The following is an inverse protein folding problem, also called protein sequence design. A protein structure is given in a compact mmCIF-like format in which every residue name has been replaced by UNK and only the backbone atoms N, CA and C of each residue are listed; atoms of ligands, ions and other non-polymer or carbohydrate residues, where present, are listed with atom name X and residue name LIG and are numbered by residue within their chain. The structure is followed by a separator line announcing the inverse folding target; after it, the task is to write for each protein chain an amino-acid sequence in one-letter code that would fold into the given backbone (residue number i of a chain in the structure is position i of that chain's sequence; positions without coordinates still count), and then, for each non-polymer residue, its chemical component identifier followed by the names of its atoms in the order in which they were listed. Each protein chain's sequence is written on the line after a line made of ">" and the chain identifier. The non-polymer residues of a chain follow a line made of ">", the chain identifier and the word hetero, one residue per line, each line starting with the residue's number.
data_IF_496305071779
#
_entry.id   IF_496305071779
#
_cell.length_a   1.000
_cell.length_b   1.000
_cell.length_c   1.000
_cell.angle_alpha   90.00
_cell.angle_beta   90.00
_cell.angle_gamma   90.00
#
_symmetry.space_group_name_H-M   'P 1'
#
loop_
_entity.id
_entity.type
_entity.pdbx_description
1 polymer ?
#
# COMPACT_ATOMS: atom_id res chain seq x y z
N UNK A 1 25.82 5.95 -15.73
CA UNK A 1 25.14 6.49 -14.56
C UNK A 1 23.54 7.10 -15.00
N UNK A 2 22.72 7.64 -14.31
CA UNK A 2 21.78 8.17 -14.50
C UNK A 2 21.98 9.82 -14.07
N UNK A 3 21.70 10.52 -15.23
CA UNK A 3 21.71 11.88 -15.08
C UNK A 3 21.44 12.61 -13.93
N UNK A 4 22.28 12.98 -13.13
CA UNK A 4 22.52 13.72 -12.03
C UNK A 4 21.14 14.75 -12.26
N UNK A 5 19.80 15.25 -11.58
CA UNK A 5 19.30 15.72 -11.71
C UNK A 5 19.32 16.99 -11.03
N UNK A 6 19.28 18.37 -11.03
CA UNK A 6 19.64 19.64 -10.64
C UNK A 6 18.51 19.67 -9.31
N UNK A 7 17.88 18.82 -9.31
CA UNK A 7 16.83 19.07 -8.16
C UNK A 7 15.46 18.02 -8.60
N UNK A 8 14.90 17.85 -7.45
CA UNK A 8 13.37 16.34 -7.50
C UNK A 8 12.58 16.94 -8.63
N UNK A 9 12.22 18.32 -9.14
CA UNK A 9 11.12 19.18 -9.70
C UNK A 9 11.71 18.80 -11.04
N UNK A 10 12.77 18.82 -11.31
CA UNK A 10 13.79 18.24 -13.15
C UNK A 10 13.55 16.81 -12.74
N UNK A 11 13.51 16.22 -11.55
CA UNK A 11 13.50 14.80 -11.89
C UNK A 11 11.93 14.28 -12.72
N UNK A 12 11.10 14.79 -12.38
CA UNK A 12 9.30 14.61 -12.25
C UNK A 12 9.15 15.31 -13.39
N UNK A 13 9.55 16.38 -14.06
CA UNK A 13 9.62 17.00 -15.64
C UNK A 13 10.00 15.83 -16.22
N UNK A 14 11.22 15.79 -15.98
CA UNK A 14 11.82 14.71 -16.75
C UNK A 14 11.30 13.39 -16.84
N UNK A 15 10.61 13.24 -15.82
CA UNK A 15 9.89 11.84 -16.15
C UNK A 15 8.63 11.81 -16.92
N UNK A 16 7.74 12.92 -16.68
CA UNK A 16 6.94 13.51 -17.23
C UNK A 16 7.15 13.38 -18.87
N UNK A 17 8.07 14.32 -19.23
CA UNK A 17 8.57 14.50 -20.75
C UNK A 17 9.04 12.78 -21.35
N UNK A 18 9.42 12.32 -20.64
CA UNK A 18 10.04 11.14 -21.05
C UNK A 18 9.05 10.19 -21.80
N UNK A 19 7.58 10.18 -20.57
CA UNK A 19 6.65 9.46 -21.03
C UNK A 19 5.69 10.42 -22.25
N UNK A 20 5.52 11.17 -22.48
CA UNK A 20 5.28 12.62 -23.35
C UNK A 20 5.47 12.04 -24.56
N UNK A 21 6.88 12.12 -24.53
CA UNK A 21 7.77 11.71 -26.07
C UNK A 21 7.73 10.22 -26.63
N UNK A 22 7.20 9.38 -25.51
CA UNK A 22 6.71 8.26 -26.20
C UNK A 22 5.83 7.88 -26.92
N UNK A 23 4.29 8.81 -26.05
CA UNK A 23 2.95 8.81 -26.55
C UNK A 23 3.00 9.35 -27.56
N UNK A 24 3.24 10.42 -28.13
CA UNK A 24 3.57 11.13 -30.00
C UNK A 24 4.70 10.76 -30.76
N UNK A 25 4.20 9.93 -31.62
CA UNK A 25 5.09 9.29 -32.49
C UNK A 25 5.67 10.44 -33.38
N UNK A 26 5.41 11.26 -32.73
CA UNK A 26 5.89 12.89 -33.49
C UNK A 26 7.51 13.16 -33.05
N UNK A 27 8.49 13.90 -33.41
CA UNK A 27 10.02 14.22 -33.15
C UNK A 27 9.37 15.87 -32.74
N UNK A 28 8.79 15.84 -31.27
CA UNK A 28 8.55 17.36 -30.77
C UNK A 28 9.54 17.55 -30.23
N UNK A 29 9.79 18.76 -30.43
CA UNK A 29 11.38 19.61 -30.21
C UNK A 29 11.52 19.92 -28.42
N UNK A 30 12.47 19.58 -27.55
CA UNK A 30 13.02 19.17 -26.36
C UNK A 30 11.76 20.27 -25.27
N UNK A 31 11.90 21.46 -26.36
CA UNK A 31 11.17 22.83 -25.60
C UNK A 31 9.61 22.80 -25.13
N UNK A 32 8.97 22.02 -26.46
CA UNK A 32 7.82 21.65 -26.45
C UNK A 32 7.43 20.30 -25.51
N UNK A 33 8.05 19.10 -25.27
CA UNK A 33 7.96 18.41 -24.05
C UNK A 33 7.91 18.81 -22.99
N UNK A 34 8.92 19.83 -22.40
CA UNK A 34 9.16 20.29 -21.53
C UNK A 34 7.53 21.64 -21.28
N UNK A 35 7.18 21.46 -22.04
CA UNK A 35 6.11 22.69 -21.32
C UNK A 35 4.62 21.79 -21.39
N UNK A 36 4.29 20.65 -22.23
CA UNK A 36 3.53 19.81 -22.21
C UNK A 36 3.45 19.12 -20.86
N UNK A 37 5.05 18.87 -20.46
CA UNK A 37 5.02 17.85 -19.12
C UNK A 37 4.99 19.25 -17.84
N UNK A 38 5.49 20.22 -18.17
CA UNK A 38 4.66 21.60 -17.08
C UNK A 38 3.16 21.45 -16.87
N UNK A 39 2.53 21.43 -17.89
CA UNK A 39 1.00 21.39 -17.97
C UNK A 39 0.19 19.97 -17.58
N UNK A 40 1.08 18.84 -17.46
CA UNK A 40 0.83 17.61 -16.57
C UNK A 40 1.13 17.82 -15.53
N UNK A 41 1.74 17.89 -15.32
CA UNK A 41 2.57 18.50 -13.51
C UNK A 41 1.10 18.92 -12.30
N UNK A 42 0.92 18.18 -12.20
CA UNK A 42 -0.65 19.21 -11.73
C UNK A 42 0.02 19.78 -9.95
N UNK A 43 0.98 19.35 -8.92
CA UNK A 43 1.10 19.12 -7.89
C UNK A 43 2.62 18.63 -8.12
N UNK A 44 3.62 19.70 -7.07
CA UNK A 44 4.87 18.99 -6.98
C UNK A 44 4.79 18.93 -4.98
N UNK A 45 5.14 17.80 -4.09
CA UNK A 45 4.75 18.30 -2.73
C UNK A 45 6.33 17.69 -2.26
N UNK A 46 7.08 18.88 -1.26
CA UNK A 46 8.19 18.90 -0.77
C UNK A 46 8.47 19.06 0.85
N UNK A 47 7.65 19.42 1.17
CA UNK A 47 7.20 19.03 2.85
C UNK A 47 7.70 18.11 3.67
N UNK A 48 7.16 17.43 3.07
CA UNK A 48 6.88 15.63 4.30
C UNK A 48 7.85 14.40 3.57
N UNK A 49 7.64 14.73 1.85
CA UNK A 49 8.27 13.84 0.92
C UNK A 49 8.26 14.59 -0.12
N UNK A 50 9.34 13.93 -0.75
CA UNK A 50 9.39 14.56 -2.36
C UNK A 50 8.56 13.96 -3.51
N UNK A 51 7.73 13.85 -4.02
CA UNK A 51 6.78 13.40 -5.21
C UNK A 51 6.24 14.70 -5.97
N UNK A 52 5.42 14.05 -6.53
CA UNK A 52 4.69 14.88 -7.64
C UNK A 52 3.26 14.54 -7.74
N UNK A 53 2.39 14.72 -8.32
CA UNK A 53 1.01 14.72 -8.82
C UNK A 53 1.25 14.60 -10.75
N UNK A 54 0.55 14.17 -11.39
CA UNK A 54 0.27 14.46 -12.36
C UNK A 54 -0.89 13.90 -13.02
N UNK A 55 -1.62 14.28 -14.35
CA UNK A 55 -2.21 13.92 -15.56
C UNK A 55 -1.67 13.27 -16.45
N UNK A 56 -2.13 11.82 -16.40
CA UNK A 56 -1.54 11.47 -17.82
C UNK A 56 -2.61 10.62 -18.60
N UNK A 57 -2.50 10.33 -19.63
CA UNK A 57 -3.20 9.77 -20.92
C UNK A 57 -3.01 7.96 -20.82
N UNK A 58 -3.72 7.24 -21.13
CA UNK A 58 -3.50 5.99 -21.20
C UNK A 58 -2.41 5.35 -21.68
N UNK A 59 -1.79 6.05 -22.44
CA UNK A 59 -0.67 5.33 -23.33
C UNK A 59 0.28 5.93 -22.91
N UNK A 60 0.85 6.91 -22.15
CA UNK A 60 1.22 7.56 -21.04
C UNK A 60 1.78 6.60 -20.05
N UNK A 61 0.33 6.55 -19.40
CA UNK A 61 0.56 5.42 -17.88
C UNK A 61 1.26 3.88 -18.28
N UNK A 62 0.36 3.49 -19.74
CA UNK A 62 1.32 2.50 -20.13
C UNK A 62 2.84 2.43 -20.25
N UNK A 63 3.42 3.56 -20.84
CA UNK A 63 4.58 4.15 -21.05
C UNK A 63 5.79 4.46 -19.29
N UNK A 64 5.05 5.00 -18.49
CA UNK A 64 5.04 4.97 -17.04
C UNK A 64 5.51 3.33 -16.89
N UNK A 65 4.45 2.63 -16.59
CA UNK A 65 4.68 1.39 -16.50
C UNK A 65 5.93 0.71 -16.50
N UNK A 66 6.52 1.10 -18.15
CA UNK A 66 7.56 0.67 -18.66
C UNK A 66 9.09 1.59 -18.18
N UNK A 67 8.42 2.81 -17.35
CA UNK A 67 9.57 3.24 -16.98
C UNK A 67 11.07 3.13 -16.35
N UNK A 68 12.05 3.43 -16.54
CA UNK A 68 13.09 2.89 -15.93
C UNK A 68 12.96 2.66 -14.35
N UNK A 69 11.99 3.47 -13.82
CA UNK A 69 12.24 3.18 -11.97
C UNK A 69 11.44 1.72 -11.50
N UNK A 70 10.46 0.92 -12.36
CA UNK A 70 9.66 -0.25 -11.80
C UNK A 70 10.81 -1.43 -13.02
N UNK A 71 11.27 -1.28 -13.98
CA UNK A 71 12.21 -1.58 -14.97
C UNK A 71 14.05 -1.58 -13.53
N UNK A 72 14.34 -0.63 -13.50
CA UNK A 72 15.77 -0.89 -12.49
C UNK A 72 15.53 -1.18 -11.08
N UNK A 73 14.23 -1.01 -10.67
CA UNK A 73 14.35 -1.83 -8.92
C UNK A 73 13.26 -3.29 -9.26
N UNK A 74 13.74 -3.73 -10.55
CA UNK A 74 12.83 -5.19 -10.98
C UNK A 74 11.42 -5.21 -10.22
N UNK A 75 10.30 -4.67 -10.26
CA UNK A 75 8.95 -4.55 -9.57
C UNK A 75 9.18 -4.46 -8.43
N UNK A 76 10.43 -4.49 -7.34
CA UNK A 76 10.64 -4.80 -5.98
C UNK A 76 11.08 -6.14 -5.59
N UNK A 77 11.66 -6.26 -6.89
CA UNK A 77 12.38 -8.44 -6.57
C UNK A 77 13.22 -7.68 -4.75
N UNK A 78 12.61 -8.95 -4.33
CA UNK A 78 14.40 -9.35 -3.29
C UNK A 78 13.81 -8.77 -2.36
N UNK A 79 12.78 -7.06 -2.25
CA UNK A 79 12.72 -6.41 -1.27
C UNK A 79 11.45 -7.21 0.10
N UNK A 80 11.40 -6.86 1.05
CA UNK A 80 10.12 -7.02 1.96
C UNK A 80 9.74 -6.32 2.86
N UNK A 81 8.14 -6.32 2.23
CA UNK A 81 7.10 -5.65 2.80
C UNK A 81 6.68 -6.26 4.06
N UNK A 82 7.12 -5.76 5.35
CA UNK A 82 6.28 -5.87 6.91
C UNK A 82 4.63 -5.19 6.67
N UNK A 83 3.96 -5.98 6.98
CA UNK A 83 2.67 -5.37 7.43
C UNK A 83 2.00 -5.60 8.84
N UNK A 84 1.70 -4.30 9.71
CA UNK A 84 1.16 -4.79 11.01
C UNK A 84 -0.46 -4.34 10.09
N UNK A 85 -1.12 -5.01 10.70
CA UNK A 85 -2.82 -5.05 10.24
C UNK A 85 -3.53 -5.96 10.96
N UNK A 86 -4.89 -6.28 10.32
CA UNK A 86 -5.72 -7.46 10.54
C UNK A 86 -5.53 -8.83 10.21
N UNK A 87 -4.57 -8.99 9.23
CA UNK A 87 -3.96 -9.98 9.31
C UNK A 87 -3.99 -10.70 7.22
N UNK A 88 -4.00 -11.39 6.85
CA UNK A 88 -3.82 -11.88 5.50
C UNK A 88 -4.92 -13.07 4.88
N UNK A 89 -5.56 -13.15 3.79
CA UNK A 89 -6.43 -14.16 3.19
C UNK A 89 -5.63 -14.66 2.25
N UNK A 90 -4.52 -16.01 2.76
CA UNK A 90 -3.43 -16.30 1.56
C UNK A 90 -4.27 -16.88 0.62
N UNK A 91 -5.46 -17.06 0.49
CA UNK A 91 -5.76 -18.02 -0.88
C UNK A 91 -6.65 -17.01 -1.84
N UNK A 92 -6.17 -15.64 -1.43
CA UNK A 92 -6.48 -14.41 -2.34
C UNK A 92 -5.55 -14.60 -3.64
N UNK A 93 -5.85 -14.49 -5.21
CA UNK A 93 -5.33 -14.30 -6.02
C UNK A 93 -4.08 -13.55 -6.05
N UNK A 94 -3.79 -12.33 -5.75
CA UNK A 94 -2.81 -11.22 -5.51
C UNK A 94 -2.06 -11.75 -4.29
N UNK A 95 -2.13 -13.21 -3.69
CA UNK A 95 -0.55 -13.78 -3.17
C UNK A 95 -0.26 -14.71 -3.96
N UNK A 96 0.00 -14.77 -4.98
CA UNK A 96 -0.30 -15.79 -6.17
C UNK A 96 1.59 -15.93 -5.84
N UNK A 97 2.38 -16.93 -6.21
CA UNK A 97 3.62 -16.94 -5.88
C UNK A 97 4.49 -16.61 -7.73
N UNK A 98 3.74 -17.16 -8.27
CA UNK A 98 3.39 -16.94 -10.25
C UNK A 98 4.85 -15.65 -10.57
N UNK A 99 5.81 -16.45 -11.04
CA UNK A 99 7.00 -15.17 -11.34
C UNK A 99 7.67 -14.48 -10.03
N UNK A 100 7.58 -14.85 -8.94
CA UNK A 100 7.98 -14.50 -7.49
C UNK A 100 9.74 -14.87 -7.55
N UNK A 101 10.23 -13.82 -6.96
CA UNK A 101 12.15 -14.28 -6.70
C UNK A 101 11.75 -15.16 -5.67
N UNK A 102 13.10 -16.11 -5.13
CA UNK A 102 13.29 -16.79 -4.54
C UNK A 102 13.39 -16.07 -2.95
N UNK A 103 13.10 -16.31 -1.62
CA UNK A 103 13.00 -15.76 -0.65
C UNK A 103 14.51 -15.30 -0.47
N UNK A 104 14.54 -14.01 -0.03
CA UNK A 104 16.11 -13.41 0.47
C UNK A 104 16.36 -14.47 1.74
N UNK A 105 17.67 -14.63 1.11
CA UNK A 105 18.53 -15.10 2.36
C UNK A 105 18.70 -14.88 3.81
N UNK A 106 18.31 -13.59 3.71
CA UNK A 106 18.67 -12.65 4.95
C UNK A 106 16.98 -12.98 5.43
N UNK A 107 16.53 -12.93 5.06
CA UNK A 107 15.14 -13.48 5.78
C UNK A 107 14.59 -14.30 6.86
N UNK A 108 14.64 -13.69 8.42
CA UNK A 108 14.00 -14.51 9.03
C UNK A 108 12.73 -15.09 10.15
N UNK A 109 12.31 -14.52 9.28
CA UNK A 109 10.29 -14.59 9.81
C UNK A 109 10.30 -15.64 9.50
N UNK A 110 9.20 -16.22 9.85
CA UNK A 110 8.39 -17.52 9.98
C UNK A 110 7.04 -17.13 9.89
N UNK A 111 6.21 -18.64 9.34
CA UNK A 111 5.07 -18.60 8.87
C UNK A 111 4.25 -19.22 10.25
N UNK A 112 3.67 -18.94 11.14
CA UNK A 112 2.61 -19.39 12.19
C UNK A 112 1.44 -20.06 11.82
N UNK A 113 1.28 -21.38 12.56
CA UNK A 113 0.26 -21.73 12.43
C UNK A 113 -0.91 -21.57 13.41
N UNK A 114 -2.13 -21.50 13.38
CA UNK A 114 -3.21 -20.94 14.02
C UNK A 114 -4.68 -22.00 13.82
N UNK A 115 -5.61 -20.88 13.95
CA UNK A 115 -7.17 -21.31 13.37
C UNK A 115 -6.98 -21.04 11.69
N UNK A 116 -7.60 -22.09 11.57
CA UNK A 116 -7.83 -22.10 10.05
C UNK A 116 -6.63 -21.45 9.18
N UNK A 117 -5.27 -21.46 9.67
CA UNK A 117 -3.93 -21.08 9.08
C UNK A 117 -3.08 -22.30 9.62
N UNK A 118 -2.66 -22.65 8.47
CA UNK A 118 -1.25 -23.65 8.47
C UNK A 118 0.28 -23.11 7.72
N UNK A 119 1.22 -23.46 8.49
CA UNK A 119 2.46 -23.27 7.51
C UNK A 119 2.44 -23.00 5.83
N UNK A 120 2.04 -23.89 5.47
CA UNK A 120 1.99 -24.63 4.07
C UNK A 120 0.98 -23.35 3.22
N UNK A 121 0.91 -22.54 3.80
CA UNK A 121 -0.03 -21.36 3.82
C UNK A 121 1.07 -20.28 2.96
N UNK A 122 1.96 -19.93 3.77
CA UNK A 122 3.10 -19.19 3.00
C UNK A 122 3.74 -19.79 1.80
N UNK A 123 3.96 -18.79 0.76
CA UNK A 123 4.83 -19.28 -0.31
C UNK A 123 5.72 -18.18 -0.59
N UNK A 124 5.98 -18.06 -1.78
CA UNK A 124 7.18 -17.26 -2.69
C UNK A 124 6.59 -15.37 -2.20
N UNK A 125 5.34 -15.53 -2.15
CA UNK A 125 4.56 -14.04 -1.95
C UNK A 125 4.29 -13.48 -0.64
N UNK A 126 4.02 -14.37 0.24
CA UNK A 126 3.60 -14.45 1.70
C UNK A 126 4.36 -15.04 2.21
N UNK A 127 5.50 -14.77 2.58
CA UNK A 127 6.84 -15.44 3.05
C UNK A 127 6.82 -15.10 4.64
N UNK A 128 6.10 -14.63 4.92
CA UNK A 128 6.03 -14.41 6.71
C UNK A 128 4.69 -14.29 6.95
N UNK A 129 3.63 -15.47 7.81
CA UNK A 129 2.71 -14.98 8.62
C UNK A 129 2.78 -15.02 10.37
N UNK A 130 2.56 -14.10 11.08
CA UNK A 130 2.67 -14.19 12.58
C UNK A 130 1.32 -13.24 12.91
N UNK A 131 1.41 -13.88 14.06
CA UNK A 131 0.41 -13.00 15.17
C UNK A 131 0.13 -12.73 16.35
N UNK A 132 0.00 -11.52 17.03
CA UNK A 132 0.10 -10.99 18.33
C UNK A 132 -1.00 -10.63 19.07
N UNK A 133 -1.31 -11.19 20.28
CA UNK A 133 -2.68 -10.97 20.74
C UNK A 133 -2.40 -11.27 22.63
N UNK A 134 -1.26 -11.48 22.64
CA UNK A 134 -0.63 -11.47 24.08
C UNK A 134 -1.06 -10.38 25.02
N UNK A 135 -0.92 -9.34 24.87
CA UNK A 135 -1.35 -7.95 25.05
C UNK A 135 -3.19 -8.11 25.34
N UNK A 136 -3.67 -8.71 24.41
CA UNK A 136 -5.15 -8.75 24.61
C UNK A 136 -6.08 -10.02 25.17
N UNK A 137 -5.38 -11.04 25.42
CA UNK A 137 -5.46 -12.22 26.53
C UNK A 137 -5.16 -11.71 27.89
N UNK A 138 -3.85 -10.90 28.41
CA UNK A 138 -3.77 -10.11 29.61
C UNK A 138 -4.49 -9.45 29.90
N UNK A 139 -5.17 -8.68 29.26
CA UNK A 139 -6.23 -8.13 29.91
C UNK A 139 -7.73 -8.43 30.06
N UNK A 140 -8.21 -9.89 29.32
CA UNK A 140 -8.92 -10.77 29.10
C UNK A 140 -8.95 -11.69 28.82
N UNK A 141 -8.36 -12.47 30.22
CA UNK A 141 -8.10 -13.93 30.14
C UNK A 141 -9.09 -15.04 29.49
N UNK A 142 -9.78 -14.67 29.81
CA UNK A 142 -11.34 -15.46 29.48
C UNK A 142 -11.93 -15.15 27.68
N UNK A 143 -11.49 -14.36 27.31
CA UNK A 143 -11.51 -13.90 25.61
C UNK A 143 -11.43 -15.50 25.01
N UNK A 144 -12.42 -15.38 23.96
CA UNK A 144 -12.24 -16.69 22.88
C UNK A 144 -11.85 -15.83 21.67
N UNK A 145 -10.87 -15.63 20.99
CA UNK A 145 -10.56 -15.51 20.10
C UNK A 145 -10.50 -15.96 18.59
N UNK A 146 -11.57 -16.07 18.11
CA UNK A 146 -12.70 -16.79 17.08
C UNK A 146 -11.37 -17.60 15.91
N UNK A 147 -10.52 -16.54 15.13
CA UNK A 147 -9.91 -16.89 14.48
C UNK A 147 -8.38 -16.66 15.20
N UNK A 148 -8.16 -17.58 16.09
CA UNK A 148 -6.62 -16.92 16.25
C UNK A 148 -5.34 -17.73 15.53
N UNK A 149 -5.06 -16.97 14.43
CA UNK A 149 -4.06 -17.15 13.68
C UNK A 149 -3.56 -15.86 12.66
N UNK A 150 -2.71 -16.07 11.63
CA UNK A 150 -2.71 -14.84 10.55
C UNK A 150 -3.97 -14.39 10.05
N UNK A 151 -4.69 -15.09 9.43
CA UNK A 151 -5.79 -15.28 8.54
C UNK A 151 -6.64 -13.72 9.35
N UNK A 152 -7.00 -13.04 8.07
CA UNK A 152 -7.68 -12.08 8.22
C UNK A 152 -8.87 -12.60 7.94
N UNK A 153 -9.83 -11.86 8.53
CA UNK A 153 -11.34 -11.66 8.78
C UNK A 153 -11.95 -10.94 8.84
N UNK A 154 -11.28 -9.51 8.64
CA UNK A 154 -12.03 -8.19 8.29
C UNK A 154 -12.12 -7.76 7.06
N UNK A 155 -11.00 -8.19 6.17
CA UNK A 155 -10.03 -8.23 5.03
C UNK A 155 -9.37 -6.46 5.34
N UNK A 156 -8.91 -5.71 5.93
CA UNK A 156 -8.35 -4.20 6.02
C UNK A 156 -7.10 -4.87 5.76
N UNK A 157 -5.94 -6.02 6.28
CA UNK A 157 -5.13 -5.80 6.48
C UNK A 157 -4.68 -6.42 4.63
N UNK A 158 -5.99 -7.75 4.03
CA UNK A 158 -5.76 -8.15 3.15
C UNK A 158 -5.29 -7.36 1.81
N UNK A 159 -6.18 -6.51 2.34
CA UNK A 159 -6.63 -4.85 1.13
C UNK A 159 -5.36 -4.51 0.91
N UNK A 160 -4.85 -4.07 2.14
CA UNK A 160 -3.44 -3.02 2.40
C UNK A 160 -2.05 -3.39 1.73
N UNK A 161 -1.95 -5.16 1.94
CA UNK A 161 -0.83 -5.75 2.18
C UNK A 161 -0.70 -5.63 0.32
N UNK A 162 -2.09 -5.94 -0.36
CA UNK A 162 -1.87 -7.01 -1.82
C UNK A 162 -2.16 -5.24 -2.44
N UNK A 163 -2.82 -3.66 -2.02
CA UNK A 163 -2.28 -2.48 -2.24
C UNK A 163 -0.58 -2.34 -2.72
N UNK A 164 -0.30 -2.50 -1.68
CA UNK A 164 1.41 -2.31 -1.34
C UNK A 164 2.42 -3.05 -2.47
N UNK A 165 2.15 -4.50 -2.56
CA UNK A 165 2.82 -5.77 -3.34
C UNK A 165 1.38 -6.80 -3.52
N UNK A 166 0.46 -6.71 -4.03
CA UNK A 166 -0.40 -7.73 -4.89
C UNK A 166 0.47 -8.29 -6.14
N UNK A 167 0.41 -9.39 -6.36
CA UNK A 167 0.91 -9.94 -7.60
C UNK A 167 -0.07 -9.36 -8.69
N UNK A 168 0.30 -9.58 -9.89
CA UNK A 168 -0.78 -9.20 -10.83
C UNK A 168 -1.76 -10.50 -11.09
N UNK A 169 -3.47 -9.68 -10.82
CA UNK A 169 -4.38 -10.61 -11.04
C UNK A 169 -4.81 -9.98 -12.69
N UNK A 170 -5.33 -10.64 -12.94
CA UNK A 170 -6.21 -10.56 -14.51
C UNK A 170 -7.81 -10.56 -13.97
N UNK A 171 -8.78 -9.81 -14.52
CA UNK A 171 -10.13 -10.10 -15.06
C UNK A 171 -10.01 -9.25 -13.56
N UNK A 172 -9.81 -8.47 -12.68
CA UNK A 172 -10.35 -8.16 -11.32
C UNK A 172 -11.26 -7.24 -11.13
N UNK A 173 -11.88 -6.87 -10.69
CA UNK A 173 -13.12 -5.96 -10.85
C UNK A 173 -14.07 -6.04 -9.03
N UNK A 174 -14.83 -4.87 -9.18
CA UNK A 174 -15.26 -4.98 -7.71
C UNK A 174 -16.94 -5.02 -8.45
N UNK A 175 -17.42 -6.13 -8.66
CA UNK A 175 -19.01 -6.28 -9.12
C UNK A 175 -18.99 -6.02 -10.54
N UNK A 176 -17.92 -5.86 -11.50
CA UNK A 176 -17.67 -5.24 -12.86
C UNK A 176 -17.13 -3.79 -12.65
N UNK A 177 -17.08 -3.45 -11.90
CA UNK A 177 -16.72 -1.45 -11.48
C UNK A 177 -15.52 -1.85 -11.19
N UNK A 178 -14.31 -1.00 -12.36
CA UNK A 178 -13.12 -0.99 -12.07
C UNK A 178 -12.26 -2.25 -12.51
N UNK A 179 -12.74 -2.72 -13.38
CA UNK A 179 -12.24 -4.05 -14.40
C UNK A 179 -11.44 -3.65 -14.50
N UNK A 180 -10.09 -4.35 -14.65
CA UNK A 180 -8.70 -4.52 -15.22
C UNK A 180 -7.92 -5.47 -14.62
N UNK A 181 -6.48 -5.55 -14.20
CA UNK A 181 -5.23 -6.21 -13.87
C UNK A 181 -5.30 -5.61 -12.38
N UNK A 182 -5.57 -6.17 -11.27
CA UNK A 182 -5.01 -5.60 -10.27
C UNK A 182 -3.31 -5.83 -9.57
N UNK A 183 -2.76 -5.01 -9.22
CA UNK A 183 -1.35 -5.33 -8.91
C UNK A 183 -1.04 -4.14 -7.72
N UNK A 184 -0.60 -4.81 -6.89
CA UNK A 184 0.55 -3.77 -6.26
C UNK A 184 1.11 -2.76 -6.70
N UNK A 185 1.92 -1.55 -5.59
CA UNK A 185 3.08 -1.03 -6.38
C UNK A 185 4.31 -1.70 -6.63
N UNK A 186 4.74 -2.69 -5.90
CA UNK A 186 5.61 -3.06 -6.16
C UNK A 186 5.52 -4.88 -6.08
N UNK A 187 5.02 -5.47 -7.18
CA UNK A 187 4.27 -6.77 -7.19
C UNK A 187 5.01 -7.36 -6.92
N UNK A 188 6.52 -7.36 -7.50
CA UNK A 188 7.71 -9.06 -7.64
C UNK A 188 8.39 -8.53 -5.85
N UNK A 189 7.67 -7.78 -4.61
CA UNK A 189 8.08 -7.83 -3.24
C UNK A 189 7.87 -9.16 -2.72
N UNK A 190 7.76 -9.36 -1.61
CA UNK A 190 7.67 -10.27 -0.92
C UNK A 190 6.66 -9.24 0.48
N UNK A 191 5.70 -10.28 0.41
CA UNK A 191 4.72 -10.00 1.78
C UNK A 191 4.98 -10.82 2.98
N UNK A 192 5.49 -10.01 4.26
CA UNK A 192 5.20 -10.29 5.86
C UNK A 192 4.50 -9.76 6.64
N UNK A 193 3.34 -10.45 6.89
CA UNK A 193 2.00 -10.15 7.60
C UNK A 193 2.20 -10.47 8.77
N UNK A 194 2.07 -9.40 10.15
CA UNK A 194 1.88 -9.29 11.66
C UNK A 194 0.41 -9.08 11.96
N UNK A 195 -0.12 -9.67 12.13
CA UNK A 195 -1.33 -9.37 12.57
C UNK A 195 -1.46 -8.72 14.08
N UNK A 196 -1.34 -7.63 14.28
CA UNK A 196 -1.93 -7.22 15.92
C UNK A 196 -3.19 -7.00 16.05
N UNK A 197 -4.25 -6.38 15.03
CA UNK A 197 -5.17 -5.82 15.19
C UNK A 197 -6.32 -7.21 15.00
N UNK A 198 -7.68 -7.51 16.07
CA UNK A 198 -8.68 -8.03 16.68
C UNK A 198 -9.51 -7.75 16.18
N UNK A 199 -11.04 -8.58 15.45
CA UNK A 199 -12.32 -8.18 16.36
C UNK A 199 -12.81 -8.39 17.40
N UNK A 200 -11.76 -8.81 18.46
CA UNK A 200 -12.10 -8.96 20.02
C UNK A 200 -11.40 -7.61 20.28
N UNK A 201 -10.40 -7.25 19.95
CA UNK A 201 -10.07 -6.10 20.26
C UNK A 201 -8.25 -6.14 20.09
N UNK A 202 -7.69 -4.69 20.31
CA UNK A 202 -6.41 -4.52 19.58
C UNK A 202 -5.83 -3.44 21.09
N UNK A 203 -4.42 -4.24 21.04
CA UNK A 203 -3.38 -3.84 22.24
C UNK A 203 -2.55 -2.87 21.92
N UNK A 204 -1.86 -2.01 21.61
CA UNK A 204 -0.65 -1.19 21.94
C UNK A 204 0.58 -2.06 22.27
N UNK A 205 0.27 -3.04 23.25
CA UNK A 205 1.57 -4.14 23.71
C UNK A 205 2.14 -5.22 21.83
N UNK A 206 0.76 -5.15 21.51
CA UNK A 206 0.58 -6.21 20.50
C UNK A 206 1.48 -5.65 19.19
N UNK A 207 1.08 -4.07 19.37
CA UNK A 207 1.58 -3.61 18.07
C UNK A 207 2.99 -2.98 17.89
N UNK A 208 3.31 -2.74 19.48
CA UNK A 208 4.93 -3.05 19.04
C UNK A 208 5.70 -4.38 19.06
N UNK A 209 4.82 -5.77 19.76
CA UNK A 209 5.20 -6.64 19.75
C UNK A 209 5.61 -7.24 18.00
N UNK A 210 4.61 -6.25 17.23
CA UNK A 210 4.81 -6.76 16.04
C UNK A 210 5.52 -6.00 15.15
N UNK A 211 6.19 -4.96 15.40
CA UNK A 211 7.11 -4.05 14.95
C UNK A 211 8.31 -4.97 15.18
N UNK A 212 8.82 -4.86 16.75
CA UNK A 212 10.09 -5.37 17.36
C UNK A 212 10.36 -6.78 16.38
N UNK A 213 9.03 -7.44 15.97
CA UNK A 213 9.50 -9.01 15.27
C UNK A 213 9.75 -8.64 14.02
N UNK A 214 9.13 -7.64 12.81
CA UNK A 214 9.64 -7.19 12.12
C UNK A 214 10.88 -6.80 11.40
N UNK A 215 11.45 -5.73 12.53
CA UNK A 215 12.65 -5.52 12.51
C UNK A 215 13.46 -6.86 12.53
N UNK A 216 12.88 -7.77 13.72
CA UNK A 216 14.21 -9.01 13.67
C UNK A 216 13.89 -9.82 12.96
N UNK A 217 12.97 -10.07 12.09
CA UNK A 217 12.84 -10.61 10.96
C UNK A 217 13.37 -10.37 9.73
N UNK A 218 13.80 -8.87 9.39
CA UNK A 218 14.51 -8.61 8.74
C UNK A 218 13.79 -7.61 7.62
N UNK A 219 12.50 -7.00 7.80
CA UNK A 219 11.62 -6.34 6.77
C UNK A 219 12.79 -4.95 6.31
N UNK A 220 12.42 -5.15 4.38
CA UNK A 220 13.11 -3.61 4.39
C UNK A 220 12.41 -2.97 4.74
N UNK A 221 11.03 -2.64 4.54
CA UNK A 221 9.62 -1.33 4.45
C UNK A 221 8.78 -2.36 5.01
N UNK A 222 8.10 -1.34 6.35
CA UNK A 222 6.78 -1.54 7.38
C UNK A 222 6.04 -0.26 7.15
N UNK A 223 4.80 -1.28 6.68
CA UNK A 223 3.75 -0.35 5.85
C UNK A 223 2.54 -0.81 6.91
N UNK A 224 2.03 0.53 7.68
CA UNK A 224 1.14 0.29 9.28
C UNK A 224 -0.13 1.40 8.80
N UNK A 225 -1.32 0.68 8.45
CA UNK A 225 -2.44 1.79 8.38
C UNK A 225 -3.20 2.10 9.61
N UNK A 226 -2.28 2.43 10.24
CA UNK A 226 -3.05 2.33 12.19
C UNK A 226 -2.19 3.39 12.62
N UNK A 227 -2.82 3.96 13.75
CA UNK A 227 -1.61 4.83 14.48
C UNK A 227 -2.66 4.88 15.92
N UNK A 228 -2.09 5.88 16.74
CA UNK A 228 -3.21 6.52 17.80
C UNK A 228 -2.80 8.24 17.50
N UNK A 229 -3.78 8.47 18.53
CA UNK A 229 -4.48 9.90 18.63
C UNK A 229 -3.77 10.60 20.25
N UNK A 230 -3.59 12.08 19.96
CA UNK A 230 -4.14 12.15 21.25
C UNK A 230 -2.40 12.25 22.35
N UNK A 231 -1.84 11.27 21.55
CA UNK A 231 -0.31 11.28 22.53
C UNK A 231 1.07 12.13 22.07
N UNK A 232 1.90 12.70 23.44
CA UNK A 232 3.25 13.21 22.79
C UNK A 232 3.96 11.83 22.44
N UNK A 233 5.03 12.54 21.44
CA UNK A 233 6.26 11.45 20.70
C UNK A 233 6.51 10.46 21.80
N UNK A 234 7.10 11.13 22.88
CA UNK A 234 7.23 10.37 24.28
C UNK A 234 6.43 9.41 24.86
N UNK A 235 5.39 9.28 24.65
CA UNK A 235 4.86 7.99 25.46
C UNK A 235 3.77 7.52 23.96
N UNK A 236 4.04 7.61 22.78
CA UNK A 236 3.46 7.53 21.58
C UNK A 236 4.37 5.71 21.71
N UNK A 237 3.81 4.76 21.56
CA UNK A 237 4.59 3.74 21.60
C UNK A 237 4.90 3.44 20.00
N UNK A 238 4.12 3.70 18.80
CA UNK A 238 4.26 3.45 17.44
C UNK A 238 5.16 4.03 17.47
N UNK A 239 5.20 5.72 17.79
CA UNK A 239 6.29 6.47 17.61
C UNK A 239 7.67 6.05 18.08
N UNK A 240 8.23 5.63 19.03
CA UNK A 240 8.63 4.82 20.11
C UNK A 240 9.16 3.56 18.89
N UNK A 241 8.37 2.70 18.85
CA UNK A 241 8.59 1.32 18.21
C UNK A 241 9.59 1.47 16.71
N UNK A 242 8.79 2.16 16.08
CA UNK A 242 9.34 3.11 14.70
C UNK A 242 10.44 3.78 14.63
N UNK A 243 10.83 4.58 15.76
CA UNK A 243 11.97 5.17 15.98
C UNK A 243 13.70 3.46 15.79
N UNK A 244 13.03 2.42 16.31
CA UNK A 244 13.75 1.57 16.47
C UNK A 244 14.18 0.97 14.98
N UNK A 245 13.00 1.07 13.87
CA UNK A 245 12.91 0.49 12.60
C UNK A 245 13.45 1.30 11.70
N UNK A 246 13.91 2.70 11.99
CA UNK A 246 14.40 3.31 10.95
C UNK A 246 16.26 3.19 11.89
N UNK A 247 16.56 3.07 12.61
CA UNK A 247 17.46 2.97 13.35
C UNK A 247 18.02 1.47 12.72
N UNK A 248 17.64 0.84 12.35
CA UNK A 248 17.83 -0.36 11.67
C UNK A 248 17.73 -0.39 10.22
N UNK A 249 17.16 0.74 9.31
CA UNK A 249 17.34 1.11 8.14
C UNK A 249 15.94 0.93 7.42
N UNK A 250 15.18 0.22 8.71
CA UNK A 250 13.58 -0.23 7.40
C UNK A 250 12.89 0.90 7.65
N UNK A 251 12.51 1.56 6.07
CA UNK A 251 11.79 2.63 6.22
C UNK A 251 10.31 2.14 6.36
N UNK A 252 9.78 3.18 6.97
CA UNK A 252 8.10 3.01 7.84
C UNK A 252 6.96 4.45 7.33
N UNK A 253 6.18 3.44 6.79
CA UNK A 253 4.88 4.25 6.00
C UNK A 253 3.75 4.11 7.13
N UNK A 254 3.35 5.09 7.63
CA UNK A 254 2.20 5.26 7.90
C UNK A 254 0.62 6.46 7.51
N UNK A 255 -0.27 5.60 8.14
CA UNK A 255 -1.54 6.87 7.32
C UNK A 255 -1.68 7.84 8.36
N UNK A 256 -2.22 9.00 7.46
CA UNK A 256 -2.37 10.04 8.33
C UNK A 256 -3.66 10.29 8.90
N UNK A 257 -4.48 9.40 8.99
CA UNK A 257 -5.79 9.51 9.80
C UNK A 257 -6.75 9.55 8.85
N UNK A 258 -8.17 9.86 9.66
CA UNK A 258 -9.65 9.66 8.57
C UNK A 258 -10.31 10.77 8.85
N UNK A 259 -9.54 11.99 10.11
CA UNK A 259 -10.38 12.77 11.51
C UNK A 259 -10.48 13.85 10.55
N UNK A 260 -9.92 14.08 9.39
CA UNK A 260 -10.12 15.70 8.47
C UNK A 260 -11.60 16.18 8.69
N UNK A 261 -12.18 17.12 8.22
CA UNK A 261 -10.91 18.15 7.68
C UNK A 261 -10.54 19.56 8.23
N UNK A 262 -10.52 18.99 9.86
CA UNK A 262 -10.25 20.26 10.64
C UNK A 262 -9.19 19.83 10.82
N UNK A 263 -8.09 21.09 11.63
CA UNK A 263 -6.65 21.51 11.42
C UNK A 263 -6.76 20.57 13.01
N UNK A 264 -5.38 20.00 12.96
CA UNK A 264 -4.55 19.29 14.28
C UNK A 264 -6.25 17.79 14.26
N UNK A 265 -6.17 17.50 13.02
CA UNK A 265 -6.50 16.07 13.28
C UNK A 265 -5.79 15.02 12.77
N UNK A 266 -4.45 14.85 12.40
CA UNK A 266 -3.74 14.40 11.71
C UNK A 266 -2.83 13.20 12.59
N UNK A 267 -2.67 11.96 12.65
CA UNK A 267 -2.60 10.67 12.86
C UNK A 267 -0.86 10.89 12.79
N UNK A 268 -0.68 10.04 13.29
CA UNK A 268 0.99 9.55 13.09
C UNK A 268 2.11 10.87 12.63
N UNK A 269 1.95 11.87 13.44
CA UNK A 269 3.07 12.89 13.36
C UNK A 269 4.48 13.15 13.49
N UNK A 270 5.00 11.72 13.33
CA UNK A 270 6.28 11.46 13.71
C UNK A 270 7.53 11.93 13.08
N UNK A 271 8.07 12.49 13.46
CA UNK A 271 9.40 13.22 12.29
C UNK A 271 10.30 12.05 11.24
N UNK A 272 10.35 11.04 12.26
CA UNK A 272 11.10 9.79 10.92
C UNK A 272 10.60 9.18 10.60
N UNK A 273 9.26 8.47 10.27
CA UNK A 273 8.18 8.11 9.50
C UNK A 273 7.70 8.95 8.18
N UNK A 274 7.06 7.90 7.12
CA UNK A 274 6.56 8.31 6.23
C UNK A 274 4.97 8.71 6.17
N UNK A 275 4.20 9.98 7.03
CA UNK A 275 3.04 10.20 6.93
C UNK A 275 2.16 10.43 6.23
N UNK A 276 1.21 9.92 5.33
CA UNK A 276 0.82 9.79 4.17
C UNK A 276 -1.03 10.30 3.89
N UNK A 277 -1.18 11.22 3.80
CA UNK A 277 -2.04 11.65 3.36
C UNK A 277 -3.13 11.09 1.75
N UNK A 278 -4.87 11.24 2.40
CA UNK A 278 -5.47 10.06 0.94
C UNK A 278 -6.15 11.42 0.10
N UNK A 279 -5.42 11.39 -1.24
CA UNK A 279 -6.03 11.65 -2.03
C UNK A 279 -7.16 11.12 -2.90
N UNK A 280 -7.82 11.77 -3.70
CA UNK A 280 -9.12 11.13 -5.03
C UNK A 280 -8.07 10.80 -6.51
N UNK A 281 -9.02 9.80 -6.93
CA UNK A 281 -8.28 9.43 -8.43
C UNK A 281 -9.40 10.38 -9.51
N UNK A 282 -8.44 10.09 -10.75
CA UNK A 282 -9.52 11.00 -11.96
C UNK A 282 -10.57 10.04 -12.43
N UNK A 283 -10.66 8.59 -11.51
CA UNK A 283 -11.55 7.58 -11.98
C UNK A 283 -13.25 7.53 -10.70
N UNK A 284 -13.89 7.73 -11.51
CA UNK A 284 -15.40 7.94 -10.58
C UNK A 284 -16.21 6.96 -11.28
N UNK A 285 -16.96 6.46 -10.12
CA UNK A 285 -18.00 5.25 -10.32
C UNK A 285 -19.27 6.26 -10.95
N UNK A 286 -20.36 5.86 -11.84
CA UNK A 286 -20.99 6.41 -12.70
C UNK A 286 -22.24 5.86 -12.73
N UNK A 287 -23.70 6.53 -12.19
CA UNK A 287 -24.99 5.93 -12.49
C UNK A 287 -25.52 6.95 -13.27
N UNK A 288 -26.38 6.87 -14.49
CA UNK A 288 -27.06 7.67 -15.41
C UNK A 288 -28.72 7.74 -14.91
N UNK A 289 -28.72 8.85 -14.07
CA UNK A 289 -30.56 8.37 -14.18
C UNK A 289 -31.16 8.91 -15.02
N UNK A 290 -31.87 8.37 -15.91
CA UNK A 290 -32.90 8.89 -16.55
C UNK A 290 -34.49 9.05 -16.56
N UNK A 291 -35.17 10.03 -16.48
CA UNK A 291 -36.12 10.88 -15.94
C UNK A 291 -37.19 10.61 -17.13
N UNK A 292 -38.69 9.92 -16.66
CA UNK A 292 -39.60 9.62 -17.44
C UNK A 292 -40.33 11.28 -18.75
N UNK A 293 -39.52 12.12 -18.07
CA UNK A 293 -39.16 13.04 -19.83
C UNK A 293 -38.28 13.42 -20.16
N UNK A 294 -37.25 12.30 -20.53
CA UNK A 294 -35.91 12.06 -21.22
C UNK A 294 -34.80 12.92 -20.96
N UNK A 295 -35.02 13.37 -19.79
CA UNK A 295 -34.08 14.07 -19.55
C UNK A 295 -32.79 12.72 -18.98
N UNK A 296 -31.48 13.04 -18.78
CA UNK A 296 -30.35 12.39 -18.20
C UNK A 296 -29.59 12.99 -17.09
N UNK A 297 -29.52 12.42 -16.24
CA UNK A 297 -28.57 13.03 -14.92
C UNK A 297 -27.36 11.93 -14.71
N UNK A 298 -26.13 12.37 -14.75
CA UNK A 298 -24.85 11.75 -14.47
C UNK A 298 -24.95 11.63 -13.00
N UNK A 299 -24.87 10.78 -12.03
CA UNK A 299 -24.60 11.06 -10.34
C UNK A 299 -23.36 9.87 -10.04
N UNK A 300 -23.29 9.46 -9.19
CA UNK A 300 -22.56 8.97 -8.50
C UNK A 300 -23.34 7.09 -7.91
N UNK A 301 -23.12 6.01 -8.07
CA UNK A 301 -23.33 4.93 -7.73
C UNK A 301 -22.21 3.71 -7.13
N UNK A 302 -22.47 3.04 -6.34
CA UNK A 302 -21.57 1.71 -6.15
C UNK A 302 -22.69 0.15 -6.16
N UNK A 303 -23.90 0.41 -6.74
CA UNK A 303 -24.87 0.13 -6.45
C UNK A 303 -24.50 -1.52 -7.69
N UNK A 304 -24.87 -2.15 -6.68
CA UNK A 304 -24.39 -4.11 -7.47
C UNK A 304 -25.31 -4.35 -8.22
N UNK A 305 -26.32 -4.25 -8.34
CA UNK A 305 -27.19 -5.19 -8.90
C UNK A 305 -27.88 -6.05 -8.82
N UNK A 306 -27.99 -7.06 -9.40
CA UNK A 306 -28.51 -8.40 -9.29
C UNK A 306 -26.98 -9.51 -9.52
N UNK A 307 -25.87 -9.45 -8.92
CA UNK A 307 -24.92 -10.09 -9.21
C UNK A 307 -25.70 -11.61 -8.64
N UNK A 308 -25.88 -12.68 -9.43
CA UNK A 308 -25.99 -14.14 -9.40
C UNK A 308 -24.39 -14.98 -9.31
N UNK A 309 -24.25 -15.06 -8.31
CA UNK A 309 -22.88 -15.32 -7.91
C UNK A 309 -23.28 -17.19 -8.63
#
# INVERSE_FOLDING_TARGET
>A
MPKSFSGQHHWYLSTLASVSDVADSSTARASEATLTASSKLLYSYTHVLNGFSASLTPSELEALKKSPAWKASNYGDGIIIGLVDTGAWPESESYNDHGMPEIPKTWKGECESGTQFNSLMCNKKLIGARFFNKGLIAKYPNITISMNSTRDTEGHGTHTSTTAAGNFVEGASYFGYAKGTASGVAPRAHVAMYKALWDEGSYTTDLIAAIDQAISDGVDVLSMSLGLDGLPLNEDPIALATFAAIEKNIFVSTSAGNEGPFRETLHNGIPWVLTVAAGTLDRGFDAVLTLGNGISITGSSFYLGEFII
#
